data_IF_829706841909
#
_entry.id   IF_829706841909
#
_cell.length_a   1.000
_cell.length_b   1.000
_cell.length_c   1.000
_cell.angle_alpha   90.00
_cell.angle_beta   90.00
_cell.angle_gamma   90.00
#
_symmetry.space_group_name_H-M   'P 1'
#
loop_
_entity.id
_entity.type
_entity.pdbx_description
1 polymer ?
#
# COMPACT_ATOMS: atom_id res chain seq x y z
N UNK A 1 45.04 -31.76 -46.82
CA UNK A 1 45.20 -31.45 -45.41
C UNK A 1 45.49 -30.18 -44.50
N UNK A 2 46.19 -30.09 -44.58
CA UNK A 2 46.83 -28.90 -44.23
C UNK A 2 45.60 -27.55 -44.98
N UNK A 3 45.30 -27.38 -45.79
CA UNK A 3 44.38 -26.18 -46.53
C UNK A 3 42.92 -26.27 -45.84
N UNK A 4 42.77 -27.58 -45.62
CA UNK A 4 41.22 -28.42 -45.10
C UNK A 4 41.14 -28.12 -43.67
N UNK A 5 42.02 -27.93 -42.99
CA UNK A 5 42.32 -27.23 -41.29
C UNK A 5 42.39 -25.68 -41.40
N UNK A 6 42.67 -24.81 -42.06
CA UNK A 6 42.75 -23.40 -42.41
C UNK A 6 41.61 -23.07 -42.96
N UNK A 7 40.97 -23.35 -43.86
CA UNK A 7 39.59 -23.14 -44.20
C UNK A 7 38.82 -23.21 -42.86
N UNK A 8 38.61 -24.48 -41.73
CA UNK A 8 37.90 -24.92 -40.83
C UNK A 8 38.18 -24.00 -39.98
N UNK A 9 39.06 -23.54 -39.70
CA UNK A 9 39.48 -22.62 -39.03
C UNK A 9 39.18 -20.98 -39.02
N UNK A 10 39.13 -20.97 -40.19
CA UNK A 10 38.75 -19.20 -40.29
C UNK A 10 37.25 -19.37 -40.69
N UNK A 11 36.57 -21.01 -40.95
CA UNK A 11 35.23 -20.65 -40.76
C UNK A 11 34.62 -20.74 -39.50
N UNK A 12 35.09 -21.39 -38.15
CA UNK A 12 35.30 -21.33 -36.85
C UNK A 12 35.15 -20.03 -36.10
N UNK A 13 36.41 -19.20 -36.76
CA UNK A 13 36.64 -17.46 -36.33
C UNK A 13 35.22 -17.31 -36.78
N UNK A 14 34.69 -17.23 -38.22
CA UNK A 14 34.03 -16.40 -38.58
C UNK A 14 32.18 -16.54 -37.43
N UNK A 15 32.15 -18.32 -37.37
CA UNK A 15 30.78 -18.28 -36.71
C UNK A 15 31.11 -17.15 -34.92
N UNK A 16 31.92 -17.74 -34.76
CA UNK A 16 32.29 -17.14 -33.30
C UNK A 16 31.70 -15.95 -33.53
N UNK A 17 32.32 -15.10 -34.45
CA UNK A 17 32.04 -13.54 -34.48
C UNK A 17 30.89 -13.48 -35.15
N UNK A 18 29.94 -14.31 -35.25
CA UNK A 18 28.52 -14.09 -36.00
C UNK A 18 27.73 -13.96 -34.64
N UNK A 19 27.98 -15.07 -33.45
CA UNK A 19 27.26 -15.59 -32.10
C UNK A 19 27.63 -14.16 -31.19
N UNK A 20 28.78 -13.41 -31.05
CA UNK A 20 29.59 -12.35 -30.73
C UNK A 20 28.36 -11.47 -30.77
N UNK A 21 28.08 -10.96 -32.45
CA UNK A 21 26.86 -10.22 -32.96
C UNK A 21 25.74 -9.98 -32.91
N UNK A 22 25.25 -11.31 -32.85
CA UNK A 22 24.33 -11.68 -32.23
C UNK A 22 23.71 -11.66 -30.73
N UNK A 23 24.49 -11.91 -29.66
CA UNK A 23 24.27 -11.51 -28.56
C UNK A 23 24.45 -10.33 -27.98
N UNK A 24 25.49 -9.53 -28.79
CA UNK A 24 25.40 -7.70 -28.78
C UNK A 24 24.24 -7.09 -29.27
N UNK A 25 23.57 -7.80 -30.66
CA UNK A 25 22.47 -7.31 -30.87
C UNK A 25 21.37 -7.57 -29.84
N UNK A 26 20.87 -8.37 -29.29
CA UNK A 26 20.33 -9.35 -28.28
C UNK A 26 20.10 -7.97 -27.20
N UNK A 27 21.88 -8.24 -26.74
CA UNK A 27 21.75 -7.30 -25.24
C UNK A 27 21.47 -6.09 -25.87
N UNK A 28 21.40 -5.25 -26.68
CA UNK A 28 21.11 -3.72 -27.03
C UNK A 28 19.52 -3.47 -26.86
N UNK A 29 19.20 -4.59 -27.85
CA UNK A 29 17.43 -4.69 -27.17
C UNK A 29 16.91 -4.77 -25.69
N UNK A 30 17.76 -5.16 -25.26
CA UNK A 30 17.40 -5.56 -23.57
C UNK A 30 17.67 -4.19 -22.86
N UNK A 31 19.28 -3.74 -22.90
CA UNK A 31 19.37 -2.28 -22.28
C UNK A 31 18.49 -1.26 -23.12
N UNK A 32 17.92 -1.58 -24.29
CA UNK A 32 16.89 -0.46 -24.65
C UNK A 32 15.65 -0.27 -24.15
N UNK A 33 15.20 -1.53 -23.39
CA UNK A 33 14.55 -1.85 -22.71
C UNK A 33 14.28 -1.45 -21.41
N UNK A 34 15.43 -1.91 -20.66
CA UNK A 34 16.06 -1.33 -19.30
C UNK A 34 15.96 -0.16 -19.28
N UNK A 35 16.75 0.75 -20.29
CA UNK A 35 16.66 2.50 -20.19
C UNK A 35 15.41 2.35 -20.31
N UNK A 36 14.41 2.53 -21.12
CA UNK A 36 12.74 2.47 -21.28
C UNK A 36 11.92 2.42 -19.70
N UNK A 37 12.15 1.38 -19.01
CA UNK A 37 11.57 0.84 -18.12
C UNK A 37 12.29 2.25 -16.64
N UNK A 38 13.37 2.31 -16.40
CA UNK A 38 14.17 3.01 -15.76
C UNK A 38 14.05 4.42 -16.38
N UNK A 39 13.85 5.13 -17.57
CA UNK A 39 12.90 6.11 -17.77
C UNK A 39 11.63 6.76 -17.34
N UNK A 40 10.66 5.49 -17.28
CA UNK A 40 9.12 5.58 -17.12
C UNK A 40 9.61 5.59 -15.55
N UNK A 41 10.47 4.94 -14.93
CA UNK A 41 10.53 4.91 -13.26
C UNK A 41 10.78 6.56 -12.82
N UNK A 42 12.14 7.30 -13.48
CA UNK A 42 12.35 8.20 -13.42
C UNK A 42 11.55 9.62 -13.33
N UNK A 43 10.54 9.37 -14.91
CA UNK A 43 9.41 9.89 -14.75
C UNK A 43 8.54 10.04 -14.02
N UNK A 44 8.56 8.66 -13.16
CA UNK A 44 7.50 8.46 -12.01
C UNK A 44 7.93 9.11 -11.07
N UNK A 45 9.16 9.47 -10.83
CA UNK A 45 9.86 10.38 -9.39
C UNK A 45 9.95 11.65 -9.62
N UNK A 46 10.04 11.88 -10.92
CA UNK A 46 9.88 13.51 -10.99
C UNK A 46 8.62 13.85 -11.00
N UNK A 47 7.51 12.94 -11.60
CA UNK A 47 5.96 13.62 -11.08
C UNK A 47 5.70 13.50 -9.83
N UNK A 48 5.89 12.25 -9.34
CA UNK A 48 5.95 12.03 -7.44
C UNK A 48 6.97 13.71 -7.02
N UNK A 49 7.83 13.69 -7.44
CA UNK A 49 8.40 15.07 -7.13
C UNK A 49 7.91 16.60 -7.65
N UNK A 50 6.96 16.68 -8.47
CA UNK A 50 7.05 17.99 -9.44
C UNK A 50 5.18 17.90 -8.40
N UNK A 51 4.23 16.83 -8.27
CA UNK A 51 3.01 16.68 -7.22
C UNK A 51 3.86 17.30 -5.54
N UNK A 52 4.63 17.12 -5.42
CA UNK A 52 5.04 17.27 -3.81
C UNK A 52 5.85 18.95 -3.90
N UNK A 53 6.27 19.21 -5.44
CA UNK A 53 7.22 20.75 -5.43
C UNK A 53 6.56 21.49 -5.16
N UNK A 54 4.97 21.43 -5.78
CA UNK A 54 3.94 22.48 -5.66
C UNK A 54 3.62 23.05 -4.30
N UNK A 55 4.46 23.52 -3.48
CA UNK A 55 5.03 23.74 -2.18
C UNK A 55 3.75 24.91 -1.55
N UNK A 56 2.97 25.25 -2.02
CA UNK A 56 2.09 26.10 -2.11
C UNK A 56 1.02 25.33 -1.55
N UNK A 57 0.49 24.45 -2.67
CA UNK A 57 -0.20 23.45 -2.15
C UNK A 57 -0.12 22.50 -1.40
N UNK A 58 1.51 21.77 -1.17
CA UNK A 58 1.63 21.11 -0.30
C UNK A 58 1.77 21.10 1.27
N UNK A 59 2.08 22.48 1.69
CA UNK A 59 1.29 22.71 2.66
C UNK A 59 0.24 22.31 3.03
N UNK A 60 -0.76 22.82 2.47
CA UNK A 60 -2.50 23.03 3.11
C UNK A 60 -2.99 21.40 2.59
N UNK A 61 -2.23 20.71 1.35
CA UNK A 61 -2.99 19.45 1.08
C UNK A 61 -1.94 18.22 2.30
N UNK A 62 -0.98 18.90 3.22
CA UNK A 62 0.14 17.63 3.83
C UNK A 62 -0.51 18.00 5.33
N UNK A 63 -0.84 19.12 5.43
CA UNK A 63 -1.46 20.11 6.83
C UNK A 63 -3.25 19.53 6.57
N UNK A 64 -4.20 19.34 5.56
CA UNK A 64 -5.13 18.86 6.19
C UNK A 64 -5.31 17.22 6.06
N UNK A 65 -3.87 16.01 5.35
CA UNK A 65 -3.80 15.01 5.06
C UNK A 65 -3.42 14.97 7.09
N UNK A 66 -2.22 15.52 7.55
CA UNK A 66 -2.41 15.10 8.92
C UNK A 66 -3.48 15.18 10.17
N UNK A 67 -4.18 16.76 9.34
CA UNK A 67 -5.72 16.32 10.77
C UNK A 67 -6.73 15.23 9.96
N UNK A 68 -6.54 14.92 9.07
CA UNK A 68 -7.49 13.69 8.65
C UNK A 68 -6.58 12.82 9.50
N UNK A 69 -5.34 12.58 9.08
CA UNK A 69 -5.15 11.60 9.67
C UNK A 69 -4.63 11.16 11.62
N UNK A 70 -4.68 12.29 12.03
CA UNK A 70 -4.77 12.57 13.45
C UNK A 70 -6.14 12.56 14.19
N UNK A 71 -7.52 12.95 13.16
CA UNK A 71 -8.39 12.76 13.19
C UNK A 71 -9.62 10.84 13.12
N UNK A 72 -8.36 10.17 12.52
CA UNK A 72 -8.44 9.20 12.18
C UNK A 72 -8.24 8.64 13.28
N UNK A 73 -6.54 8.74 13.95
CA UNK A 73 -6.14 8.24 15.03
C UNK A 73 -6.71 8.26 16.28
N UNK A 74 -7.32 9.85 16.49
CA UNK A 74 -8.02 10.05 18.05
C UNK A 74 -9.53 8.81 17.92
N UNK A 75 -10.17 8.26 16.39
CA UNK A 75 -11.22 7.23 17.08
C UNK A 75 -10.12 5.72 17.25
N UNK A 76 -9.17 6.00 17.04
CA UNK A 76 -8.47 4.57 17.08
C UNK A 76 -8.44 4.59 18.65
N UNK A 77 -8.11 5.26 19.62
CA UNK A 77 -7.22 5.39 20.76
C UNK A 77 -8.15 4.39 21.52
N UNK A 78 -9.67 4.86 21.59
CA UNK A 78 -10.63 4.31 22.11
C UNK A 78 -11.10 2.68 22.01
N UNK A 79 -10.61 2.33 20.89
CA UNK A 79 -10.96 0.72 20.18
C UNK A 79 -9.76 0.22 21.02
N UNK A 80 -8.71 0.92 20.59
CA UNK A 80 -6.84 0.17 20.80
C UNK A 80 -7.37 -0.58 22.32
N UNK A 81 -7.68 0.66 23.36
CA UNK A 81 -7.83 0.42 24.55
C UNK A 81 -8.81 -0.47 24.97
N UNK A 82 -10.05 -0.40 23.95
CA UNK A 82 -11.20 -1.43 24.50
C UNK A 82 -10.76 -3.11 24.31
N UNK A 83 -9.85 -3.06 23.21
CA UNK A 83 -9.50 -4.47 22.52
C UNK A 83 -8.07 -5.23 23.27
N UNK A 84 -7.32 -4.09 24.59
CA UNK A 84 -6.06 -4.20 25.02
C UNK A 84 -4.88 -4.12 24.02
N UNK A 85 -4.65 -3.48 23.03
CA UNK A 85 -3.84 -3.84 21.95
C UNK A 85 -3.36 -2.04 22.14
N UNK A 86 -1.76 -2.54 21.74
CA UNK A 86 -0.56 -1.53 21.64
C UNK A 86 -0.31 -1.27 20.27
N UNK A 87 -0.03 -0.22 19.70
CA UNK A 87 0.37 -0.22 18.75
C UNK A 87 1.95 -0.23 18.31
N UNK A 88 1.95 -0.46 17.00
CA UNK A 88 3.62 -1.26 16.55
C UNK A 88 4.54 -0.43 17.23
N UNK A 89 5.61 -1.08 16.98
CA UNK A 89 7.39 -0.31 17.23
C UNK A 89 8.00 0.15 16.24
N UNK A 90 7.43 0.60 15.24
CA UNK A 90 7.56 0.91 14.46
C UNK A 90 8.10 2.60 13.87
N UNK A 91 8.62 3.35 12.84
CA UNK A 91 9.14 4.70 12.79
C UNK A 91 8.16 4.54 11.91
N UNK A 92 6.75 4.31 11.76
CA UNK A 92 5.85 4.80 10.70
C UNK A 92 4.90 5.90 11.47
N UNK A 93 3.95 6.46 10.63
CA UNK A 93 3.06 7.54 11.23
C UNK A 93 2.21 6.38 12.36
N UNK A 94 2.00 6.97 13.77
CA UNK A 94 1.17 6.81 14.38
C UNK A 94 0.05 6.24 14.24
N UNK A 95 -0.54 6.62 12.90
CA UNK A 95 -2.05 5.78 12.56
C UNK A 95 -1.62 4.65 12.31
N UNK A 96 -0.89 4.39 11.58
CA UNK A 96 0.04 3.48 11.17
C UNK A 96 -0.39 2.08 11.92
N UNK A 97 0.56 2.78 12.55
CA UNK A 97 1.36 2.04 14.34
C UNK A 97 -0.20 1.12 14.80
N UNK A 98 -1.35 2.10 15.03
CA UNK A 98 -2.10 1.82 15.81
C UNK A 98 -2.82 0.73 14.82
N UNK A 99 -3.42 0.86 13.81
CA UNK A 99 -4.02 0.07 12.58
C UNK A 99 -3.39 -1.36 12.45
N UNK A 100 -1.96 -1.28 12.80
CA UNK A 100 -1.29 -1.74 12.50
C UNK A 100 -1.21 -2.92 13.17
N UNK A 101 -1.55 -2.75 14.96
CA UNK A 101 -1.34 -2.86 15.79
C UNK A 101 -2.55 -3.77 16.11
N UNK A 102 -3.50 -3.17 15.62
CA UNK A 102 -5.00 -4.11 16.02
C UNK A 102 -4.79 -5.31 14.56
N UNK A 103 -4.46 -5.14 13.33
CA UNK A 103 -4.77 -6.06 12.26
C UNK A 103 -3.36 -7.01 12.78
N UNK A 104 -2.61 -6.61 13.33
CA UNK A 104 -1.53 -7.95 14.03
C UNK A 104 -1.99 -8.61 14.61
N UNK A 105 -2.67 -7.99 15.75
CA UNK A 105 -3.53 -8.75 17.00
C UNK A 105 -4.02 -9.48 16.28
N UNK A 106 -5.26 -9.58 15.56
CA UNK A 106 -6.37 -10.19 14.79
C UNK A 106 -5.99 -11.26 13.94
N UNK A 107 -4.56 -10.82 13.25
CA UNK A 107 -3.78 -12.18 12.42
C UNK A 107 -3.18 -13.00 13.06
N UNK A 108 -2.55 -12.28 14.33
CA UNK A 108 -2.98 -13.75 15.70
C UNK A 108 -3.14 -14.25 15.85
N UNK A 109 -4.63 -13.72 16.20
CA UNK A 109 -6.10 -14.26 17.27
C UNK A 109 -7.06 -13.59 16.57
N UNK A 110 -7.86 -14.84 16.33
CA UNK A 110 -8.97 -14.31 15.31
C UNK A 110 -9.93 -13.77 16.60
N UNK A 111 -9.82 -14.21 17.40
CA UNK A 111 -10.72 -13.76 18.81
C UNK A 111 -10.73 -12.31 19.33
N UNK A 112 -10.00 -11.50 18.53
CA UNK A 112 -10.14 -9.75 18.71
C UNK A 112 -11.09 -9.48 18.03
N UNK A 113 -11.54 -10.18 16.88
CA UNK A 113 -13.18 -9.73 16.67
C UNK A 113 -14.44 -9.77 17.56
N UNK A 114 -14.50 -11.05 18.11
CA UNK A 114 -15.12 -11.25 19.21
C UNK A 114 -14.99 -10.53 20.33
N UNK A 115 -13.54 -9.45 20.47
CA UNK A 115 -13.42 -8.81 21.81
C UNK A 115 -13.62 -7.31 21.08
N UNK A 116 -13.82 -7.25 19.68
CA UNK A 116 -14.43 -5.77 19.15
C UNK A 116 -16.10 -5.73 19.42
N UNK A 117 -16.51 -7.28 19.35
CA UNK A 117 -17.94 -6.95 18.82
C UNK A 117 -18.31 -7.37 20.35
N UNK A 118 -17.95 -7.41 21.55
CA UNK A 118 -18.37 -7.26 22.99
C UNK A 118 -18.34 -5.98 23.24
N UNK A 119 -16.83 -5.67 23.22
CA UNK A 119 -17.38 -4.01 22.82
C UNK A 119 -17.83 -3.23 22.45
N UNK A 120 -18.44 -3.45 21.03
CA UNK A 120 -19.31 -3.04 20.64
C UNK A 120 -20.65 -2.36 21.37
N UNK A 121 -20.95 -3.92 21.51
CA UNK A 121 -22.40 -4.01 22.40
C UNK A 121 -22.09 -3.48 23.74
N UNK A 122 -21.15 -3.35 24.26
CA UNK A 122 -21.47 -2.57 25.91
C UNK A 122 -20.81 -1.27 25.97
N UNK A 123 -19.80 -0.80 25.18
CA UNK A 123 -19.65 0.31 25.07
C UNK A 123 -20.06 1.36 24.18
N UNK A 124 -20.91 1.99 23.92
CA UNK A 124 -21.45 3.29 23.50
C UNK A 124 -20.01 4.19 22.64
N UNK A 125 -19.27 4.54 23.74
CA UNK A 125 -18.12 5.42 23.56
C UNK A 125 -17.53 4.37 21.96
N UNK A 126 -17.21 2.93 22.09
CA UNK A 126 -16.39 2.34 21.23
C UNK A 126 -16.95 2.02 19.51
N UNK A 127 -18.31 1.90 20.13
CA UNK A 127 -19.59 2.10 19.06
C UNK A 127 -19.10 3.17 18.24
N UNK A 128 -19.06 4.07 18.70
CA UNK A 128 -19.55 5.38 18.64
C UNK A 128 -18.10 5.92 17.40
N UNK A 129 -16.80 5.45 18.34
CA UNK A 129 -15.64 5.78 17.25
C UNK A 129 -15.17 5.11 16.24
N UNK A 130 -15.69 3.73 15.71
CA UNK A 130 -16.10 2.75 15.32
C UNK A 130 -16.82 3.79 13.83
N UNK A 131 -18.17 3.84 14.30
CA UNK A 131 -18.12 4.55 13.19
C UNK A 131 -18.53 5.99 12.57
N UNK A 132 -17.82 6.51 13.74
CA UNK A 132 -17.20 8.26 13.06
C UNK A 132 -15.59 7.46 12.17
N UNK A 133 -14.84 6.56 12.41
CA UNK A 133 -13.70 5.89 12.14
C UNK A 133 -14.04 5.71 10.55
N UNK A 134 -15.23 4.84 10.09
CA UNK A 134 -15.77 4.35 9.37
C UNK A 134 -16.32 5.13 8.65
N UNK A 135 -16.99 6.54 8.70
CA UNK A 135 -17.25 7.58 7.57
C UNK A 135 -16.05 8.33 7.41
N UNK A 136 -15.04 8.74 8.04
CA UNK A 136 -13.95 9.52 8.25
C UNK A 136 -13.13 8.86 6.85
N UNK A 137 -13.07 7.63 7.07
CA UNK A 137 -12.30 6.60 6.05
C UNK A 137 -12.49 6.73 4.97
N UNK A 138 -13.82 6.21 4.68
CA UNK A 138 -14.65 6.45 3.54
C UNK A 138 -14.95 7.95 3.01
N UNK A 139 -15.58 8.84 3.30
CA UNK A 139 -15.29 10.28 2.92
C UNK A 139 -13.66 10.74 2.78
N UNK A 140 -12.73 10.17 3.05
CA UNK A 140 -11.16 10.07 2.74
C UNK A 140 -10.88 9.11 1.14
N UNK A 141 -11.60 8.34 1.34
CA UNK A 141 -11.29 7.74 0.19
C UNK A 141 -11.95 8.15 -1.11
N UNK A 142 -12.98 8.21 -0.76
CA UNK A 142 -13.95 9.38 -1.85
C UNK A 142 -13.35 10.31 -1.98
N UNK A 143 -12.49 11.39 -1.61
CA UNK A 143 -12.03 12.53 -1.80
C UNK A 143 -10.47 12.10 -2.25
N UNK A 144 -9.91 11.12 -2.70
CA UNK A 144 -8.86 10.47 -3.21
C UNK A 144 -9.28 10.42 -4.20
N UNK A 145 -10.26 9.50 -4.34
CA UNK A 145 -10.46 9.09 -5.80
C UNK A 145 -11.49 9.84 -6.82
N UNK A 146 -11.92 10.83 -6.08
CA UNK A 146 -12.45 12.56 -6.80
C UNK A 146 -11.25 13.32 -7.08
N UNK A 147 -10.23 13.07 -6.55
CA UNK A 147 -8.73 13.80 -6.76
C UNK A 147 -7.77 13.12 -7.28
N UNK A 148 -7.85 12.16 -7.60
CA UNK A 148 -6.63 11.41 -8.27
C UNK A 148 -7.12 10.51 -9.62
N UNK A 149 -6.62 11.65 -10.62
CA UNK A 149 -7.28 11.32 -11.99
C UNK A 149 -6.22 9.96 -12.46
N UNK A 150 -5.09 9.42 -11.96
CA UNK A 150 -4.83 7.94 -12.15
C UNK A 150 -5.28 7.24 -11.49
N UNK A 151 -5.78 7.07 -10.27
CA UNK A 151 -6.25 6.07 -9.52
C UNK A 151 -5.72 5.23 -8.49
N UNK A 152 -3.81 5.74 -8.79
CA UNK A 152 -3.47 5.05 -7.71
C UNK A 152 -2.81 4.78 -6.67
N UNK A 153 -3.28 6.16 -5.68
CA UNK A 153 -3.16 6.46 -4.70
C UNK A 153 -4.67 6.08 -3.37
N UNK A 154 -5.78 6.21 -4.76
CA UNK A 154 -7.21 5.52 -4.25
C UNK A 154 -7.17 3.84 -3.82
N UNK A 155 -6.07 3.55 -4.91
CA UNK A 155 -6.47 2.01 -5.22
C UNK A 155 -4.99 1.25 -4.08
N UNK A 156 -4.32 2.39 -3.64
CA UNK A 156 -3.34 1.75 -2.80
C UNK A 156 -3.89 1.70 -1.24
N UNK A 157 -4.70 2.76 -1.10
CA UNK A 157 -5.34 2.88 0.29
C UNK A 157 -6.44 2.22 0.70
N UNK A 158 -7.16 1.88 -0.63
CA UNK A 158 -8.80 0.80 -0.40
C UNK A 158 -8.21 -0.20 -0.22
N UNK A 159 -6.69 -0.88 -1.26
CA UNK A 159 -6.13 -2.33 -0.88
C UNK A 159 -5.00 -2.38 -0.04
N UNK A 160 -4.95 -1.19 0.73
CA UNK A 160 -3.85 -1.45 1.93
C UNK A 160 -4.63 -1.43 3.34
N UNK A 161 -4.00 -1.16 4.50
CA UNK A 161 -4.44 -1.04 5.98
C UNK A 161 -5.28 -0.36 5.86
N UNK A 162 -5.81 0.52 5.09
CA UNK A 162 -7.10 1.30 5.61
C UNK A 162 -8.23 1.05 4.77
N UNK A 163 -8.34 0.23 3.67
CA UNK A 163 -9.33 -0.67 3.28
C UNK A 163 -9.61 -1.86 4.36
N UNK A 164 -8.52 -2.91 4.86
CA UNK A 164 -8.17 -3.74 5.59
C UNK A 164 -9.26 -3.55 6.91
N UNK A 165 -8.39 -2.51 7.45
CA UNK A 165 -8.98 -1.87 8.77
C UNK A 165 -11.06 -1.56 8.78
N UNK A 166 -11.32 -1.07 7.65
CA UNK A 166 -12.56 -0.86 7.34
C UNK A 166 -13.37 -2.01 7.06
N UNK A 167 -12.89 -3.15 6.35
CA UNK A 167 -13.23 -4.70 6.21
C UNK A 167 -13.62 -5.13 7.45
N UNK A 168 -12.25 -4.76 8.40
CA UNK A 168 -12.46 -5.59 9.66
C UNK A 168 -13.47 -4.72 10.96
N UNK A 169 -13.29 -3.52 10.73
CA UNK A 169 -14.71 -2.79 11.60
C UNK A 169 -15.99 -2.94 10.87
N UNK A 170 -16.20 -3.26 9.32
CA UNK A 170 -17.45 -3.54 9.20
C UNK A 170 -18.06 -4.83 9.92
N UNK A 171 -16.92 -5.78 9.70
CA UNK A 171 -17.64 -7.55 9.91
C UNK A 171 -17.34 -7.43 11.45
N UNK A 172 -17.08 -6.28 12.32
CA UNK A 172 -16.89 -6.49 13.62
C UNK A 172 -18.40 -6.12 14.06
N UNK A 173 -18.90 -4.91 13.11
CA UNK A 173 -20.33 -4.07 13.36
C UNK A 173 -20.99 -5.04 12.99
N UNK A 174 -21.06 -6.19 12.08
CA UNK A 174 -21.96 -6.69 11.35
C UNK A 174 -22.67 -7.58 12.31
N UNK A 175 -21.32 -8.45 12.80
CA UNK A 175 -21.49 -9.40 14.23
C UNK A 175 -22.17 -8.91 15.36
N UNK A 176 -21.86 -7.72 15.66
CA UNK A 176 -22.78 -6.85 16.82
C UNK A 176 -23.86 -6.77 16.58
N UNK A 177 -24.65 -6.13 15.13
CA UNK A 177 -25.72 -6.53 15.28
C UNK A 177 -26.71 -7.94 15.17
N UNK A 178 -25.91 -8.56 14.64
CA UNK A 178 -26.61 -10.21 15.14
C UNK A 178 -27.24 -10.06 16.32
N UNK A 179 -28.49 -10.19 16.64
CA UNK A 179 -29.03 -10.82 17.92
C UNK A 179 -28.58 -12.09 18.32
N UNK A 180 -28.20 -12.53 18.79
CA UNK A 180 -27.94 -14.04 19.71
C UNK A 180 -29.28 -14.20 19.90
N UNK A 181 -30.13 -14.97 19.19
CA UNK A 181 -31.18 -15.30 19.62
C UNK A 181 -30.99 -16.79 20.43
N UNK A 182 -31.57 -17.00 21.67
CA UNK A 182 -31.50 -17.87 23.07
C UNK A 182 -31.47 -18.93 22.93
#
# INVERSE_FOLDING_TARGET
MQETLIIAGIAGILLIQFVMLYFLFTATGRLRNLSKTLTYQYNLIVKIQSVLKNKSATNAVTENAEMIYQDLLQNLIPIMAAIDVMPRNTNEHPLWRALGGIMDEYAKNPFALEKLRRCIKLDAEVARSIDNYMTRADAFLHHLTTTDPDGILAATFTDGLLGQSLTFFTQAKQLAAQTTEP
#
